data_IF_624330352971
#
_entry.id   IF_624330352971
#
_cell.length_a   1.000
_cell.length_b   1.000
_cell.length_c   1.000
_cell.angle_alpha   90.00
_cell.angle_beta   90.00
_cell.angle_gamma   90.00
#
_symmetry.space_group_name_H-M   'P 1'
#
loop_
_entity.id
_entity.type
_entity.pdbx_description
1 polymer ?
#
# COMPACT_ATOMS: atom_id res chain seq x y z
N UNK A 1 -6.83 -26.40 -12.53
CA UNK A 1 -6.36 -24.84 -13.10
C UNK A 1 -5.96 -24.04 -12.42
N UNK A 2 -4.82 -23.48 -12.95
CA UNK A 2 -4.37 -22.37 -12.39
C UNK A 2 -5.32 -21.30 -11.70
N UNK A 3 -5.35 -20.92 -10.62
CA UNK A 3 -6.16 -19.41 -10.17
C UNK A 3 -5.42 -18.48 -11.37
N UNK A 4 -5.96 -17.60 -12.06
CA UNK A 4 -5.27 -16.00 -12.52
C UNK A 4 -5.62 -15.42 -11.56
N UNK A 5 -4.37 -14.42 -11.68
CA UNK A 5 -3.41 -13.69 -10.53
C UNK A 5 -4.76 -12.47 -10.54
N UNK A 6 -5.13 -11.93 -9.44
CA UNK A 6 -5.74 -10.61 -9.50
C UNK A 6 -4.96 -9.50 -9.64
N UNK A 7 -4.28 -9.67 -8.19
CA UNK A 7 -2.79 -9.21 -8.02
C UNK A 7 -1.68 -9.55 -8.17
N UNK A 8 -0.44 -8.60 -8.54
CA UNK A 8 1.05 -9.32 -8.96
C UNK A 8 1.88 -8.18 -7.78
N UNK A 9 2.70 -8.82 -8.12
CA UNK A 9 3.90 -7.81 -7.15
C UNK A 9 5.52 -7.88 -8.32
N UNK A 10 5.71 -6.80 -8.78
CA UNK A 10 6.90 -6.69 -9.30
C UNK A 10 8.12 -6.25 -8.67
N UNK A 11 8.76 -6.57 -8.98
CA UNK A 11 10.39 -6.86 -8.13
C UNK A 11 11.73 -6.43 -9.24
N UNK A 12 12.10 -5.76 -8.83
CA UNK A 12 12.51 -4.63 -7.65
C UNK A 12 11.46 -3.54 -7.75
N UNK A 13 10.82 -2.84 -6.99
CA UNK A 13 10.45 -1.20 -7.06
C UNK A 13 11.53 -0.39 -8.00
N UNK A 14 11.01 0.85 -8.26
CA UNK A 14 11.71 1.21 -9.43
C UNK A 14 13.10 2.01 -8.62
N UNK A 15 13.06 1.93 -7.02
CA UNK A 15 13.93 2.50 -5.70
C UNK A 15 14.71 1.50 -5.53
N UNK A 16 15.48 0.22 -5.62
CA UNK A 16 16.33 -0.09 -5.54
C UNK A 16 17.62 0.11 -5.50
N UNK A 17 18.54 0.68 -4.80
CA UNK A 17 19.80 1.33 -4.34
C UNK A 17 20.95 0.53 -3.83
N UNK A 18 22.01 0.12 -4.69
CA UNK A 18 23.27 -0.43 -4.50
C UNK A 18 23.60 0.75 -2.93
N UNK A 19 24.10 -0.34 -2.04
CA UNK A 19 24.92 0.38 -0.46
C UNK A 19 26.75 0.32 -1.02
N UNK A 20 27.28 1.46 -0.33
CA UNK A 20 28.64 1.09 -0.22
C UNK A 20 28.76 0.91 1.50
N UNK A 21 29.04 -0.27 1.64
CA UNK A 21 28.92 -0.46 3.62
C UNK A 21 30.30 -0.34 4.34
N UNK A 22 30.67 0.80 4.72
CA UNK A 22 31.81 1.04 5.07
C UNK A 22 32.43 -0.40 6.33
N UNK A 23 31.57 -0.99 6.91
CA UNK A 23 32.10 -2.24 7.63
C UNK A 23 31.27 -3.77 7.26
N UNK A 24 31.11 -4.13 6.17
CA UNK A 24 30.13 -5.46 5.76
C UNK A 24 30.08 -6.15 6.68
N UNK A 25 29.00 -7.59 7.23
CA UNK A 25 29.12 -8.32 7.86
C UNK A 25 28.07 -9.40 7.23
N UNK A 26 28.05 -10.62 7.94
CA UNK A 26 27.30 -11.55 7.21
C UNK A 26 25.90 -11.27 7.26
N UNK A 27 25.07 -10.03 7.94
CA UNK A 27 23.74 -9.80 7.72
C UNK A 27 23.48 -8.70 7.02
N UNK A 28 24.39 -7.90 6.28
CA UNK A 28 24.46 -6.90 5.78
C UNK A 28 23.92 -7.17 4.73
N UNK A 29 22.70 -5.90 4.16
CA UNK A 29 22.23 -5.41 2.89
C UNK A 29 23.24 -4.43 1.92
N UNK A 30 23.62 -4.73 1.10
CA UNK A 30 24.05 -3.93 -0.14
C UNK A 30 23.37 -3.16 -0.86
N UNK A 31 21.90 -3.44 -0.70
CA UNK A 31 20.45 -2.60 -1.19
C UNK A 31 20.57 -2.03 -0.44
N UNK A 32 20.02 -0.97 -0.12
CA UNK A 32 18.38 -0.54 -0.05
C UNK A 32 17.09 -0.85 -0.80
N UNK A 33 16.07 -0.24 0.29
CA UNK A 33 14.57 -0.41 -0.58
C UNK A 33 14.45 -1.73 -1.07
N UNK A 34 14.90 -2.80 0.00
CA UNK A 34 14.79 -4.41 -0.62
C UNK A 34 13.40 -5.12 -0.77
N UNK A 35 12.74 -4.14 0.11
CA UNK A 35 11.12 -4.91 -0.03
C UNK A 35 10.44 -3.59 -0.73
N UNK A 36 11.03 -2.93 -1.00
CA UNK A 36 10.36 -1.89 -2.37
C UNK A 36 9.49 -2.38 -3.67
N UNK A 37 8.42 -2.74 -4.06
CA UNK A 37 7.55 -3.53 -4.83
C UNK A 37 6.69 -2.52 -4.88
N UNK A 38 6.05 -2.66 -6.64
CA UNK A 38 5.25 -2.14 -7.09
C UNK A 38 3.89 -3.37 -7.08
N UNK A 39 2.92 -2.95 -6.51
CA UNK A 39 1.42 -3.46 -6.45
C UNK A 39 1.07 -3.67 -7.71
N UNK A 40 0.28 -4.51 -8.49
CA UNK A 40 0.66 -4.28 -10.07
C UNK A 40 -1.54 -5.10 -10.17
N UNK A 41 -2.29 -4.56 -10.82
CA UNK A 41 -3.80 -5.26 -10.60
C UNK A 41 -4.02 -5.77 -12.12
N UNK A 42 -4.63 -7.10 -12.24
CA UNK A 42 -4.57 -8.16 -13.32
C UNK A 42 -6.00 -7.99 -13.65
N UNK A 43 -6.72 -7.69 -14.41
CA UNK A 43 -8.27 -8.10 -15.13
C UNK A 43 -8.05 -9.03 -16.69
N UNK A 44 -8.62 -10.23 -16.58
CA UNK A 44 -8.57 -11.06 -17.41
C UNK A 44 -7.25 -11.22 -18.38
N UNK A 45 -6.37 -11.86 -17.21
CA UNK A 45 -4.94 -12.29 -17.28
C UNK A 45 -3.83 -11.20 -17.42
N UNK A 46 -4.50 -10.12 -18.00
CA UNK A 46 -3.66 -8.86 -18.46
C UNK A 46 -3.54 -7.71 -17.23
N UNK A 47 -2.37 -7.19 -17.22
CA UNK A 47 -1.89 -6.52 -16.10
C UNK A 47 -2.43 -5.38 -16.74
N UNK A 48 -3.51 -4.40 -15.42
CA UNK A 48 -4.31 -2.85 -16.20
C UNK A 48 -3.54 -1.53 -15.59
N UNK A 49 -4.01 -0.70 -15.97
CA UNK A 49 -2.74 0.59 -15.49
C UNK A 49 -2.55 0.82 -14.23
N UNK A 50 -1.76 1.11 -13.56
CA UNK A 50 -1.17 1.38 -12.05
C UNK A 50 -0.95 2.44 -11.48
N UNK A 51 -1.64 3.35 -12.55
CA UNK A 51 -2.29 4.84 -12.23
C UNK A 51 -3.92 4.92 -12.22
N UNK A 52 -4.62 3.98 -12.08
CA UNK A 52 -5.85 4.18 -11.58
C UNK A 52 -6.10 3.91 -10.00
N UNK A 53 -5.03 3.35 -9.58
CA UNK A 53 -4.69 2.74 -8.15
C UNK A 53 -3.85 3.39 -7.05
N UNK A 54 -3.36 4.75 -7.47
CA UNK A 54 -2.59 6.02 -6.57
C UNK A 54 -3.55 6.00 -6.17
N UNK A 55 -3.08 7.13 -4.78
CA UNK A 55 -3.20 7.19 -3.69
C UNK A 55 -4.05 7.81 -3.79
N UNK A 56 -4.45 8.80 -4.20
CA UNK A 56 -5.43 10.00 -5.51
C UNK A 56 -6.45 9.16 -5.82
N UNK A 57 -6.26 8.20 -6.83
CA UNK A 57 -7.15 7.76 -7.58
C UNK A 57 -8.22 6.89 -6.82
N UNK A 58 -7.45 6.44 -5.27
CA UNK A 58 -8.01 5.46 -4.88
C UNK A 58 -9.33 6.00 -3.47
N UNK A 59 -8.70 7.26 -3.21
CA UNK A 59 -9.59 8.25 -2.79
C UNK A 59 -11.00 8.84 -2.91
N UNK A 60 -10.63 9.24 -4.55
CA UNK A 60 -11.64 9.91 -5.09
C UNK A 60 -12.80 8.98 -5.16
N UNK A 61 -12.68 7.35 -6.06
CA UNK A 61 -13.04 6.40 -6.21
C UNK A 61 -13.86 6.49 -4.73
N UNK A 62 -13.24 5.97 -3.59
CA UNK A 62 -13.62 5.88 -2.43
C UNK A 62 -14.68 6.90 -1.80
N UNK A 63 -14.59 8.00 -1.84
CA UNK A 63 -15.56 9.28 -2.00
C UNK A 63 -17.04 9.21 -2.90
N UNK A 64 -16.76 8.97 -3.83
CA UNK A 64 -17.76 9.08 -4.88
C UNK A 64 -18.59 8.13 -4.73
N UNK A 65 -17.72 6.60 -5.21
CA UNK A 65 -18.44 5.39 -5.00
C UNK A 65 -18.80 4.42 -3.63
N UNK A 66 -18.31 4.42 -2.56
CA UNK A 66 -17.72 3.60 -1.58
C UNK A 66 -18.30 3.98 -0.06
N UNK A 67 -17.88 5.33 0.01
CA UNK A 67 -17.99 5.98 1.52
C UNK A 67 -19.60 6.23 1.91
N UNK A 68 -20.39 5.92 0.99
CA UNK A 68 -22.09 5.46 1.97
C UNK A 68 -22.28 4.28 1.95
N UNK A 69 -21.83 2.97 1.49
CA UNK A 69 -21.63 2.43 1.93
C UNK A 69 -21.24 1.17 3.21
N UNK A 70 -22.20 1.62 3.90
CA UNK A 70 -21.53 0.73 5.56
C UNK A 70 -21.30 -0.92 5.25
N UNK A 71 -21.99 -1.64 4.48
CA UNK A 71 -21.13 -2.57 4.14
C UNK A 71 -20.19 -3.05 3.75
N UNK A 72 -19.17 -2.03 3.01
CA UNK A 72 -18.55 -2.13 2.46
C UNK A 72 -17.11 -1.41 3.24
N UNK A 73 -17.47 -0.08 4.29
CA UNK A 73 -16.90 0.41 5.16
C UNK A 73 -16.30 -0.57 6.66
N UNK A 74 -17.26 -1.36 6.45
CA UNK A 74 -17.32 -2.25 7.54
C UNK A 74 -15.89 -3.38 7.19
N UNK A 75 -16.18 -4.20 6.01
CA UNK A 75 -14.68 -4.75 4.89
C UNK A 75 -13.29 -4.22 5.29
N UNK A 76 -13.51 -2.70 5.10
CA UNK A 76 -12.13 -1.86 4.86
C UNK A 76 -11.47 -1.75 6.51
N UNK A 77 -12.68 -1.43 7.43
CA UNK A 77 -12.25 -1.84 8.87
C UNK A 77 -12.09 -2.99 9.06
N UNK A 78 -12.18 -4.40 8.72
CA UNK A 78 -12.09 -5.70 9.18
C UNK A 78 -10.41 -5.28 8.45
N UNK A 79 -10.44 -5.39 6.73
CA UNK A 79 -9.01 -5.12 6.30
C UNK A 79 -7.70 -4.43 6.90
N UNK A 80 -8.06 -3.10 7.64
CA UNK A 80 -7.10 -2.22 8.22
C UNK A 80 -6.58 -3.06 9.66
N UNK A 81 -7.90 -3.68 10.31
CA UNK A 81 -7.52 -4.36 11.38
C UNK A 81 -7.16 -5.61 11.54
N UNK A 82 -7.16 -6.38 11.02
CA UNK A 82 -7.02 -7.48 10.68
C UNK A 82 -6.10 -8.14 9.50
N UNK A 83 -5.99 -7.15 8.52
CA UNK A 83 -5.40 -7.37 6.97
C UNK A 83 -5.64 -8.82 6.33
N UNK A 84 -7.28 -9.17 6.80
CA UNK A 84 -7.73 -9.93 6.19
C UNK A 84 -9.56 -9.53 5.04
N UNK A 85 -9.62 -10.36 4.10
CA UNK A 85 -10.97 -10.23 3.19
C UNK A 85 -11.81 -11.51 3.56
N UNK A 86 -12.56 -11.71 4.17
CA UNK A 86 -13.46 -12.69 4.65
C UNK A 86 -14.70 -13.15 3.84
N UNK A 87 -15.14 -11.69 3.25
CA UNK A 87 -15.96 -11.39 2.71
C UNK A 87 -16.08 -11.39 1.18
N UNK A 88 -16.95 -11.67 0.06
CA UNK A 88 -17.27 -10.83 -1.23
C UNK A 88 -17.84 -9.46 -0.64
N UNK A 89 -17.21 -8.32 -1.15
CA UNK A 89 -17.72 -7.10 -1.36
C UNK A 89 -19.32 -6.96 -1.80
N UNK A 90 -19.58 -5.64 -1.36
CA UNK A 90 -20.97 -5.59 -2.23
C UNK A 90 -20.78 -4.95 -3.83
N UNK A 91 -21.04 -5.07 -4.62
CA UNK A 91 -21.15 -4.24 -6.04
C UNK A 91 -21.28 -3.18 -6.06
N UNK A 92 -20.33 -2.57 -6.35
CA UNK A 92 -20.57 -0.86 -5.87
C UNK A 92 -19.51 -0.16 -7.26
N UNK A 93 -19.82 0.75 -7.27
CA UNK A 93 -19.48 1.71 -9.07
C UNK A 93 -17.77 2.08 -8.60
N UNK A 94 -16.97 2.42 -9.93
CA UNK A 94 -15.86 3.05 -10.05
C UNK A 94 -15.19 1.68 -9.90
N UNK A 95 -13.85 1.47 -9.21
CA UNK A 95 -12.96 0.51 -9.37
C UNK A 95 -13.74 -0.67 -8.18
N UNK A 96 -13.77 -1.77 -9.08
CA UNK A 96 -14.39 -3.18 -8.46
C UNK A 96 -13.84 -3.22 -6.91
N UNK A 97 -14.66 -3.79 -6.04
CA UNK A 97 -14.72 -3.32 -4.55
C UNK A 97 -13.76 -4.53 -3.83
N UNK A 98 -14.08 -5.87 -4.82
CA UNK A 98 -12.89 -6.49 -4.20
C UNK A 98 -11.19 -6.43 -4.57
N UNK A 99 -11.13 -6.14 -5.42
CA UNK A 99 -9.79 -5.47 -6.35
C UNK A 99 -9.40 -3.85 -5.54
N UNK A 100 -10.06 -3.38 -5.75
CA UNK A 100 -9.68 -2.11 -4.39
C UNK A 100 -9.60 -2.21 -3.11
N UNK A 101 -10.06 -3.26 -2.26
CA UNK A 101 -9.45 -3.64 -1.13
C UNK A 101 -8.49 -4.80 -1.12
N UNK A 102 -8.05 -5.51 -2.45
CA UNK A 102 -7.05 -6.37 -2.42
C UNK A 102 -5.67 -5.16 -2.82
N UNK A 103 -5.40 -4.29 -3.57
CA UNK A 103 -5.07 -2.87 -3.84
C UNK A 103 -4.83 -2.66 -2.36
N UNK A 104 -5.43 -1.86 -1.47
CA UNK A 104 -5.12 -1.61 -0.68
C UNK A 104 -4.21 -2.51 0.33
N UNK A 105 -4.58 -3.83 0.77
CA UNK A 105 -4.12 -4.96 1.28
C UNK A 105 -2.54 -4.88 0.86
N UNK A 106 -2.34 -4.73 -0.15
CA UNK A 106 -1.00 -4.66 -0.82
C UNK A 106 -0.12 -3.64 -0.38
N UNK A 107 -0.90 -2.33 -0.94
CA UNK A 107 -0.02 -0.91 -0.66
C UNK A 107 0.19 -1.36 1.11
N UNK A 108 -0.53 -1.40 2.14
CA UNK A 108 -0.53 -1.39 3.16
C UNK A 108 0.79 -2.21 3.78
N UNK A 109 0.93 -4.09 3.69
CA UNK A 109 1.66 -4.32 3.56
C UNK A 109 2.96 -3.60 3.28
N UNK A 110 3.34 -3.20 2.19
CA UNK A 110 4.32 -2.44 1.35
C UNK A 110 4.55 -1.23 2.50
N UNK A 111 3.93 -0.42 2.71
CA UNK A 111 4.08 0.63 3.53
C UNK A 111 4.32 0.14 4.83
N UNK A 112 3.62 -0.45 5.51
CA UNK A 112 4.45 -1.47 6.62
C UNK A 112 5.64 -2.22 6.71
N UNK A 113 6.22 -2.82 6.42
CA UNK A 113 7.55 -3.69 5.69
C UNK A 113 8.42 -2.13 5.43
N UNK A 114 7.94 -1.27 5.12
CA UNK A 114 9.22 -0.05 4.73
C UNK A 114 9.21 0.79 5.73
N UNK A 115 7.97 1.32 6.10
CA UNK A 115 8.01 2.58 7.24
C UNK A 115 7.89 2.14 8.65
N UNK A 116 6.86 0.87 9.46
CA UNK A 116 6.85 0.70 10.30
C UNK A 116 7.39 -0.67 10.95
N UNK A 117 7.90 -1.58 10.25
CA UNK A 117 8.87 -2.91 10.94
C UNK A 117 9.97 -2.62 9.98
N UNK A 118 10.96 -3.39 11.58
CA UNK A 118 12.22 -3.24 11.22
C UNK A 118 12.47 -4.60 11.04
N UNK A 119 13.70 -5.01 10.12
CA UNK A 119 14.27 -6.53 9.72
C UNK A 119 14.20 -7.48 11.20
N UNK A 120 14.22 -7.23 11.96
CA UNK A 120 13.87 -7.69 13.47
C UNK A 120 12.75 -8.19 13.90
N UNK A 121 12.22 -6.92 13.72
CA UNK A 121 10.66 -7.68 14.02
C UNK A 121 9.92 -7.82 12.85
N UNK A 122 10.15 -8.46 12.00
CA UNK A 122 9.37 -9.21 11.01
C UNK A 122 10.80 -10.71 10.83
N UNK A 123 11.55 -10.89 11.80
CA UNK A 123 12.65 -11.93 11.62
C UNK A 123 13.25 -11.81 10.31
N UNK A 124 13.74 -11.03 9.71
CA UNK A 124 14.29 -11.06 8.72
C UNK A 124 15.83 -11.30 9.28
N UNK A 125 16.73 -12.18 8.13
CA UNK A 125 18.01 -12.41 8.69
C UNK A 125 18.71 -11.60 7.58
N UNK A 126 18.15 -11.09 6.67
CA UNK A 126 18.98 -9.79 6.27
C UNK A 126 18.52 -8.19 6.39
N UNK A 127 19.10 -7.40 7.27
CA UNK A 127 19.43 -6.09 7.93
C UNK A 127 18.75 -5.46 6.71
N UNK A 128 17.37 -4.77 6.32
CA UNK A 128 16.72 -3.61 5.31
C UNK A 128 17.10 -2.39 5.90
N UNK A 129 17.26 -1.83 5.13
CA UNK A 129 16.75 -0.09 5.16
C UNK A 129 16.39 0.79 3.79
N UNK A 130 15.78 1.78 4.27
CA UNK A 130 14.60 2.47 3.88
C UNK A 130 15.64 3.83 3.49
N UNK A 131 16.39 4.14 2.24
CA UNK A 131 16.62 5.56 1.78
C UNK A 131 16.09 6.53 0.59
N UNK A 132 16.15 7.55 0.74
CA UNK A 132 15.16 8.62 0.13
C UNK A 132 16.61 8.95 -0.96
N UNK A 133 15.72 9.52 -1.82
CA UNK A 133 16.56 9.69 -3.41
C UNK A 133 17.93 10.29 -3.57
N UNK A 134 18.65 10.68 -2.61
CA UNK A 134 19.41 11.51 -1.97
C UNK A 134 20.50 10.59 -1.35
N UNK A 135 20.03 9.56 -0.43
CA UNK A 135 20.66 8.39 0.06
C UNK A 135 20.68 8.31 1.61
N UNK A 136 19.85 9.48 2.42
CA UNK A 136 19.57 9.89 3.81
C UNK A 136 18.59 8.62 4.16
N UNK A 137 18.78 7.87 5.19
CA UNK A 137 17.60 6.95 5.76
C UNK A 137 16.38 7.84 5.99
N UNK A 138 14.88 7.27 5.32
CA UNK A 138 13.77 7.75 5.45
C UNK A 138 13.24 6.75 6.27
N UNK A 139 11.87 7.69 7.54
CA UNK A 139 10.73 6.79 8.22
C UNK A 139 9.35 7.55 7.57
N UNK A 140 9.81 8.44 6.20
CA UNK A 140 8.33 9.25 6.11
C UNK A 140 7.96 8.69 4.76
N UNK A 141 6.90 8.07 5.52
CA UNK A 141 5.73 7.41 4.04
C UNK A 141 4.43 7.44 4.76
N UNK A 142 3.12 7.69 3.60
CA UNK A 142 2.10 7.76 4.23
C UNK A 142 1.84 6.53 5.35
N UNK A 143 2.17 5.37 5.18
CA UNK A 143 1.68 4.28 6.21
C UNK A 143 0.62 3.96 6.12
N UNK A 144 -0.03 2.72 6.58
CA UNK A 144 -1.45 2.41 6.55
C UNK A 144 -2.28 3.16 7.46
N UNK A 145 -1.48 3.97 8.59
CA UNK A 145 -2.09 4.77 9.44
C UNK A 145 -2.52 5.61 9.06
N UNK A 146 -2.22 6.37 8.16
CA UNK A 146 -2.63 7.94 7.48
C UNK A 146 -3.25 7.70 6.43
N UNK A 147 -3.19 6.64 5.60
CA UNK A 147 -4.02 6.17 4.49
C UNK A 147 -5.54 5.88 5.01
N UNK A 148 -5.53 5.25 6.50
CA UNK A 148 -6.70 4.57 7.27
C UNK A 148 -7.45 6.08 7.67
N UNK A 149 -6.54 6.61 8.26
CA UNK A 149 -7.09 7.72 8.24
C UNK A 149 -7.94 9.39 7.52
N UNK A 150 -7.48 9.29 6.06
CA UNK A 150 -7.71 9.82 5.11
C UNK A 150 -8.93 9.15 5.25
N UNK A 151 -9.20 7.92 4.41
CA UNK A 151 -10.59 7.50 4.62
C UNK A 151 -11.45 7.34 5.56
N UNK A 152 -11.16 7.67 6.98
CA UNK A 152 -11.83 8.46 7.88
C UNK A 152 -12.50 9.77 7.75
N UNK A 153 -11.23 10.29 7.40
CA UNK A 153 -12.16 11.96 7.01
C UNK A 153 -12.98 11.98 5.94
N UNK A 154 -12.66 11.20 4.98
CA UNK A 154 -13.69 10.82 3.82
C UNK A 154 -15.33 10.23 4.39
N UNK A 155 -15.24 9.91 4.72
CA UNK A 155 -16.32 9.30 5.55
C UNK A 155 -17.12 9.97 6.03
N UNK A 156 -16.22 11.05 7.36
CA UNK A 156 -17.09 12.44 8.11
C UNK A 156 -17.19 13.37 6.94
N UNK A 157 -17.78 13.04 6.28
CA UNK A 157 -17.90 15.07 5.41
C UNK A 157 -16.66 15.68 4.68
N UNK A 158 -15.43 15.43 5.02
CA UNK A 158 -14.36 16.11 4.27
C UNK A 158 -14.34 15.47 3.18
N UNK A 159 -14.25 16.50 2.17
CA UNK A 159 -13.84 16.47 0.80
C UNK A 159 -12.11 16.18 0.73
N UNK A 160 -11.70 15.22 -0.67
CA UNK A 160 -10.97 14.85 -0.70
C UNK A 160 -9.55 16.02 -0.81
N UNK A 161 -10.33 17.40 -1.34
CA UNK A 161 -9.06 18.25 -1.34
C UNK A 161 -8.81 18.93 0.34
N UNK A 162 -10.18 18.83 1.18
CA UNK A 162 -9.67 19.02 1.98
C UNK A 162 -8.89 17.77 3.15
N UNK A 163 -8.62 16.86 2.59
CA UNK A 163 -8.03 15.39 3.35
C UNK A 163 -6.60 15.76 2.56
N UNK A 164 -6.29 16.36 1.52
CA UNK A 164 -5.20 16.14 1.38
C UNK A 164 -4.07 17.42 1.91
N UNK A 165 -5.29 18.32 2.69
CA UNK A 165 -4.44 19.66 3.70
C UNK A 165 -4.38 19.01 4.56
N UNK A 166 -4.84 18.23 5.48
CA UNK A 166 -5.07 17.46 6.64
C UNK A 166 -4.01 17.06 6.45
N UNK A 167 -3.87 15.85 5.68
CA UNK A 167 -2.67 14.78 5.83
C UNK A 167 -1.91 14.93 4.40
N UNK A 168 -0.75 15.73 4.99
CA UNK A 168 0.32 15.76 3.70
C UNK A 168 0.55 14.42 3.47
N UNK A 169 0.23 13.74 2.07
CA UNK A 169 1.08 12.85 1.80
C UNK A 169 1.87 13.09 0.78
N UNK A 170 3.54 12.92 1.39
CA UNK A 170 4.72 13.83 0.37
C UNK A 170 4.72 15.37 0.70
#
# INVERSE_FOLDING_TARGET
>A
MRKNPTIGLRYPGRKLRKRLLKKPNKNSAFWANLYDFEVVPFKNKKEINTQKFTFEEIMKDFQENKKNSEAFWKQLEELYQNNTITKKPPKLAGIDPMLYLLMLKWIWIQEDFNYRFTWQEVNSPIRYVLETRTGSRTAKGAGRAKFFAALILLKHHFTFEQVKKIIPLY
#
